data_IF_714102806177
#
_entry.id   IF_714102806177
#
_cell.length_a   1.000
_cell.length_b   1.000
_cell.length_c   1.000
_cell.angle_alpha   90.00
_cell.angle_beta   90.00
_cell.angle_gamma   90.00
#
_symmetry.space_group_name_H-M   'P 1'
#
loop_
_entity.id
_entity.type
_entity.pdbx_description
1 polymer ?
#
# COMPACT_ATOMS: atom_id res chain seq x y z
N UNK A 1 -29.42 0.78 1.85
CA UNK A 1 -28.53 0.55 3.20
C UNK A 1 -27.26 -0.22 3.08
N UNK A 2 -25.73 0.92 2.31
CA UNK A 2 -24.82 0.30 2.55
C UNK A 2 -23.86 -0.11 4.06
N UNK A 3 -23.85 -0.67 4.62
CA UNK A 3 -23.66 -0.86 5.71
C UNK A 3 -22.14 -1.26 6.07
N UNK A 4 -20.85 -0.83 5.00
CA UNK A 4 -19.54 -0.81 4.69
C UNK A 4 -19.03 -0.78 3.66
N UNK A 5 -17.94 -0.76 3.13
CA UNK A 5 -17.13 -0.70 2.17
C UNK A 5 -16.75 -2.00 1.87
N UNK A 6 -17.23 -2.16 0.66
CA UNK A 6 -16.77 -3.98 -0.04
C UNK A 6 -15.32 -3.62 -0.91
N UNK A 7 -14.65 -4.47 0.83
CA UNK A 7 -12.94 -4.35 -0.10
C UNK A 7 -12.05 -5.27 -0.59
N UNK A 8 -11.73 -5.59 -1.08
CA UNK A 8 -10.45 -6.30 -2.00
C UNK A 8 -9.03 -6.39 -1.39
N UNK A 9 -8.63 -6.89 -1.38
CA UNK A 9 -7.26 -6.85 -0.73
C UNK A 9 -6.10 -8.07 -1.43
N UNK A 10 -5.43 -7.81 -2.28
CA UNK A 10 -4.44 -8.45 -3.33
C UNK A 10 -3.16 -8.55 -2.44
N UNK A 11 -2.63 -9.58 -2.18
CA UNK A 11 -1.81 -9.98 -1.41
C UNK A 11 -2.31 -10.28 -0.21
N UNK A 12 -3.07 -10.77 0.34
CA UNK A 12 -3.61 -10.71 1.66
C UNK A 12 -2.88 -11.96 2.02
N UNK A 13 -2.28 -13.03 1.70
CA UNK A 13 -1.55 -13.86 2.52
C UNK A 13 0.15 -13.39 2.66
N UNK A 14 0.46 -12.20 1.93
CA UNK A 14 1.56 -11.62 2.79
C UNK A 14 1.36 -11.11 4.07
N UNK A 15 2.64 -11.02 4.61
CA UNK A 15 2.89 -10.37 5.75
C UNK A 15 2.19 -9.04 6.00
N UNK A 16 2.00 -8.06 4.91
CA UNK A 16 1.48 -6.94 5.16
C UNK A 16 -0.23 -7.04 4.72
N UNK A 17 -0.52 -8.32 4.30
CA UNK A 17 -1.84 -8.26 3.62
C UNK A 17 -2.68 -8.87 5.56
N UNK A 18 -1.88 -9.42 5.84
CA UNK A 18 -2.24 -10.04 7.13
C UNK A 18 -2.54 -9.15 8.54
N UNK A 19 -1.62 -7.98 8.38
CA UNK A 19 -1.43 -6.92 9.24
C UNK A 19 -2.66 -6.25 8.58
N UNK A 20 -2.98 -5.95 7.36
CA UNK A 20 -3.99 -4.90 7.06
C UNK A 20 -5.11 -5.42 7.47
N UNK A 21 -5.14 -6.92 7.61
CA UNK A 21 -6.81 -7.31 7.42
C UNK A 21 -7.06 -7.67 9.81
N UNK A 22 -6.05 -7.66 10.03
CA UNK A 22 -6.39 -7.79 11.42
C UNK A 22 -6.42 -5.68 11.85
N UNK A 23 -5.56 -4.68 11.21
CA UNK A 23 -5.77 -3.22 11.31
C UNK A 23 -7.00 -2.86 11.08
N UNK A 24 -8.10 -3.47 10.08
CA UNK A 24 -9.31 -3.30 9.75
C UNK A 24 -10.01 -3.42 11.03
N UNK A 25 -9.54 -5.03 11.14
CA UNK A 25 -10.85 -5.57 12.31
C UNK A 25 -10.34 -4.69 13.93
N UNK A 26 -9.09 -4.26 14.24
CA UNK A 26 -8.76 -3.79 15.19
C UNK A 26 -9.36 -2.15 15.45
N UNK A 27 -9.56 -1.31 14.16
CA UNK A 27 -10.07 -0.04 13.89
C UNK A 27 -11.70 -0.02 14.04
N UNK A 28 -12.43 -1.32 13.52
CA UNK A 28 -13.49 -1.51 13.70
C UNK A 28 -13.84 -1.20 12.14
N UNK A 29 -13.07 -1.03 11.23
CA UNK A 29 -13.29 -0.30 10.11
C UNK A 29 -14.67 -0.59 9.53
N UNK A 30 -15.39 0.17 8.96
CA UNK A 30 -17.08 -0.34 8.26
C UNK A 30 -16.72 -1.11 7.02
N UNK A 31 -16.59 -2.12 7.29
CA UNK A 31 -16.59 -3.50 6.16
C UNK A 31 -17.62 -4.19 6.04
N UNK A 32 -18.28 -3.89 4.85
CA UNK A 32 -19.35 -4.67 3.96
C UNK A 32 -18.78 -6.37 4.03
N UNK A 33 -18.38 -6.68 2.42
CA UNK A 33 -17.32 -7.92 2.61
C UNK A 33 -15.90 -7.77 2.24
N UNK A 34 -15.40 -8.39 2.58
CA UNK A 34 -14.18 -8.75 2.41
C UNK A 34 -13.62 -9.64 1.41
N UNK A 35 -12.73 -9.45 0.25
CA UNK A 35 -12.14 -10.39 -0.67
C UNK A 35 -10.62 -10.27 -0.42
N UNK A 36 -10.10 -11.42 0.00
CA UNK A 36 -8.90 -11.71 -0.14
C UNK A 36 -8.15 -12.18 -0.99
N UNK A 37 -7.40 -11.40 -1.76
CA UNK A 37 -6.98 -12.25 -3.31
C UNK A 37 -5.54 -12.32 -2.84
N UNK A 38 -4.84 -13.19 -3.82
CA UNK A 38 -3.72 -13.62 -3.97
C UNK A 38 -3.44 -14.23 -5.42
N UNK A 39 -2.27 -14.60 -6.04
CA UNK A 39 -1.74 -15.15 -7.10
C UNK A 39 -2.38 -16.71 -6.71
N UNK A 40 -2.63 -17.35 -8.13
CA UNK A 40 -2.69 -19.32 -8.01
C UNK A 40 -2.42 -19.70 -7.14
N UNK A 41 -0.70 -19.41 -6.62
CA UNK A 41 -0.41 -20.24 -5.20
C UNK A 41 -1.08 -20.74 -4.02
N UNK A 42 -1.65 -19.32 -3.89
CA UNK A 42 -2.09 -19.25 -2.36
C UNK A 42 -3.34 -19.27 -2.51
N UNK A 43 -4.48 -19.58 -3.79
CA UNK A 43 -5.62 -19.18 -3.64
C UNK A 43 -6.45 -20.98 -3.10
N UNK A 44 -7.06 -20.91 -2.18
CA UNK A 44 -7.97 -21.35 -1.63
C UNK A 44 -7.71 -21.63 0.07
N UNK A 45 -6.82 -20.76 0.56
CA UNK A 45 -5.62 -20.41 1.90
C UNK A 45 -6.97 -19.71 3.00
N UNK A 46 -7.05 -20.18 3.95
CA UNK A 46 -8.10 -19.08 4.90
C UNK A 46 -7.31 -18.65 5.57
N UNK A 47 -8.18 -17.45 5.48
CA UNK A 47 -7.44 -15.60 6.56
C UNK A 47 -8.60 -15.86 7.70
N UNK A 48 -8.42 -15.15 8.67
CA UNK A 48 -8.83 -14.87 9.70
C UNK A 48 -9.62 -13.09 9.54
N UNK A 49 -10.55 -12.49 9.54
CA UNK A 49 -11.12 -11.67 9.33
C UNK A 49 -12.71 -11.17 10.31
N UNK A 50 -12.70 -10.47 11.29
CA UNK A 50 -13.57 -9.98 12.42
C UNK A 50 -14.08 -11.42 13.32
N UNK A 51 -13.50 -12.29 13.67
CA UNK A 51 -13.75 -14.11 14.05
C UNK A 51 -14.35 -13.85 13.07
N UNK A 52 -14.02 -14.55 11.73
CA UNK A 52 -14.86 -15.13 10.41
C UNK A 52 -13.69 -16.00 9.83
N UNK A 53 -13.69 -16.87 9.04
CA UNK A 53 -12.94 -17.48 7.82
C UNK A 53 -13.29 -16.60 6.53
N UNK A 54 -11.79 -16.15 6.12
CA UNK A 54 -12.63 -15.74 4.16
C UNK A 54 -11.38 -16.31 3.82
N UNK A 55 -11.91 -16.82 2.54
CA UNK A 55 -11.42 -17.79 1.60
C UNK A 55 -10.46 -17.23 0.83
N UNK A 56 -9.16 -17.33 0.34
CA UNK A 56 -8.07 -16.64 -0.23
C UNK A 56 -8.45 -17.50 -1.55
N UNK A 57 -9.32 -16.39 -2.45
CA UNK A 57 -9.52 -16.39 -4.48
C UNK A 57 -8.21 -16.08 -4.76
N UNK A 58 -8.49 -16.75 -6.13
CA UNK A 58 -7.06 -16.06 -7.20
C UNK A 58 -7.99 -14.85 -7.73
N UNK A 59 -6.71 -13.96 -7.87
CA UNK A 59 -7.37 -12.73 -8.57
C UNK A 59 -7.23 -12.70 -10.06
N UNK A 60 -7.04 -13.48 -10.70
CA UNK A 60 -7.48 -13.42 -12.12
C UNK A 60 -9.43 -14.05 -12.49
N UNK A 61 -9.37 -14.89 -11.10
CA UNK A 61 -10.80 -15.20 -11.17
C UNK A 61 -11.68 -13.99 -10.82
N UNK A 62 -11.12 -13.10 -10.06
CA UNK A 62 -12.02 -12.27 -8.98
C UNK A 62 -12.85 -11.03 -10.29
N UNK A 63 -13.69 -10.78 -9.63
CA UNK A 63 -14.86 -10.11 -10.38
C UNK A 63 -14.49 -8.10 -9.90
N UNK A 64 -14.15 -7.70 -10.07
CA UNK A 64 -13.76 -6.32 -9.19
C UNK A 64 -14.23 -5.37 -9.14
N UNK A 65 -15.80 -5.44 -9.53
CA UNK A 65 -17.49 -4.73 -9.88
C UNK A 65 -17.99 -5.06 -8.70
N UNK A 66 -17.48 -6.30 -7.42
CA UNK A 66 -17.64 -6.57 -6.51
C UNK A 66 -17.63 -5.73 -5.42
N UNK A 67 -15.55 -4.87 -5.51
CA UNK A 67 -15.39 -4.02 -4.57
C UNK A 67 -15.28 -2.67 -4.84
N UNK A 68 -15.07 -1.91 -4.11
CA UNK A 68 -15.25 -0.52 -3.52
C UNK A 68 -14.16 -0.22 -3.71
N UNK A 69 -13.23 -0.48 -2.53
CA UNK A 69 -11.90 -0.09 -2.51
C UNK A 69 -11.21 -1.31 -2.22
N UNK A 70 -9.79 -1.10 -3.03
CA UNK A 70 -8.73 -2.41 -3.23
C UNK A 70 -7.36 -1.56 -2.27
N UNK A 71 -6.99 -2.77 -1.89
CA UNK A 71 -5.75 -2.87 -1.60
C UNK A 71 -4.45 -3.37 -1.97
N UNK A 72 -3.34 -2.70 -2.65
CA UNK A 72 -2.61 -3.72 -3.19
C UNK A 72 -1.39 -4.03 -2.60
N UNK A 73 -0.92 -4.77 -2.36
CA UNK A 73 0.20 -5.07 -1.02
C UNK A 73 1.13 -6.52 -1.76
N UNK A 74 0.97 -6.68 -2.78
CA UNK A 74 1.47 -7.89 -3.44
C UNK A 74 2.47 -7.61 -4.49
N UNK A 75 3.04 -6.52 -4.57
CA UNK A 75 4.66 -5.57 -5.21
C UNK A 75 3.89 -5.15 -6.64
N UNK A 76 4.77 -4.63 -7.35
CA UNK A 76 4.42 -3.59 -8.67
C UNK A 76 4.22 -4.66 -9.50
N UNK A 77 4.78 -6.14 -9.92
CA UNK A 77 4.07 -6.98 -10.84
C UNK A 77 2.64 -6.91 -10.13
N UNK A 78 2.12 -7.55 -9.33
CA UNK A 78 1.18 -7.89 -9.37
C UNK A 78 0.63 -6.64 -9.07
N UNK A 79 0.68 -5.66 -8.81
CA UNK A 79 -0.27 -4.39 -9.41
C UNK A 79 -0.16 -3.79 -10.63
N UNK A 80 0.88 -4.24 -11.48
CA UNK A 80 0.71 -4.01 -13.20
C UNK A 80 0.09 -4.79 -13.34
N UNK A 81 -0.75 -5.89 -13.33
CA UNK A 81 -1.57 -6.75 -13.34
C UNK A 81 -3.03 -6.46 -13.52
N UNK A 82 -3.34 -6.02 -12.54
CA UNK A 82 -4.79 -5.97 -11.97
C UNK A 82 -5.36 -4.44 -11.94
N UNK A 83 -3.98 -3.82 -11.86
CA UNK A 83 -4.84 -2.18 -11.58
C UNK A 83 -6.08 -1.51 -12.68
N UNK A 84 -5.42 -1.93 -13.81
CA UNK A 84 -6.25 -1.49 -14.58
C UNK A 84 -7.56 -2.10 -14.79
N UNK A 85 -7.68 -3.44 -14.54
CA UNK A 85 -9.06 -3.91 -13.96
C UNK A 85 -10.26 -3.88 -12.98
N UNK A 86 -9.42 -3.08 -11.95
CA UNK A 86 -9.80 -2.45 -10.76
C UNK A 86 -10.31 -1.36 -10.78
N UNK A 87 -9.28 -0.63 -11.33
CA UNK A 87 -10.03 1.03 -11.78
C UNK A 87 -10.70 1.22 -13.07
N UNK A 88 -10.86 0.52 -14.07
CA UNK A 88 -11.87 0.64 -14.66
C UNK A 88 -13.35 -0.27 -14.43
N UNK A 89 -13.32 -1.15 -13.21
CA UNK A 89 -14.45 -1.49 -12.88
C UNK A 89 -14.81 -0.69 -11.51
N UNK A 90 -14.34 0.46 -11.88
CA UNK A 90 -14.97 1.30 -10.62
C UNK A 90 -14.01 1.32 -9.40
N UNK A 91 -13.27 0.43 -8.83
CA UNK A 91 -12.43 0.43 -7.57
C UNK A 91 -11.55 1.35 -7.22
N UNK A 92 -11.46 2.17 -6.18
CA UNK A 92 -10.36 3.10 -5.76
C UNK A 92 -9.19 2.12 -4.83
N UNK A 93 -7.92 2.03 -6.06
CA UNK A 93 -7.14 1.33 -5.19
C UNK A 93 -6.11 2.21 -4.35
N UNK A 94 -6.07 1.57 -3.77
CA UNK A 94 -4.09 2.16 -2.56
C UNK A 94 -3.47 1.26 -3.29
N UNK A 95 -2.29 1.62 -3.59
CA UNK A 95 -1.36 0.94 -3.89
C UNK A 95 0.28 1.03 -3.26
N UNK A 96 0.18 0.10 -2.26
CA UNK A 96 1.90 0.14 -1.75
C UNK A 96 3.03 -0.33 -2.56
N UNK A 97 2.90 -0.62 -4.06
CA UNK A 97 3.49 -1.47 -4.50
C UNK A 97 4.62 -0.79 -4.78
N UNK A 98 4.32 0.81 -5.28
CA UNK A 98 5.62 2.04 -5.05
C UNK A 98 5.81 2.10 -6.81
N UNK A 99 4.50 0.77 -7.72
CA UNK A 99 4.49 1.28 -9.22
C UNK A 99 4.35 2.68 -9.47
N UNK A 100 3.20 3.49 -9.05
CA UNK A 100 3.08 4.94 -9.42
C UNK A 100 3.36 6.02 -8.89
N UNK A 101 4.00 5.94 -8.00
CA UNK A 101 4.69 6.51 -6.67
C UNK A 101 5.74 7.79 -7.24
N UNK A 102 5.76 7.67 -8.71
CA UNK A 102 6.56 9.31 -9.55
C UNK A 102 5.35 9.53 -11.08
N UNK A 103 3.98 8.58 -11.27
CA UNK A 103 3.13 9.21 -11.89
C UNK A 103 2.49 10.32 -11.39
N UNK A 104 2.67 11.67 -12.27
CA UNK A 104 2.04 12.27 -12.34
C UNK A 104 0.54 12.70 -11.78
N UNK A 105 -0.12 11.75 -12.41
CA UNK A 105 -1.84 11.89 -12.46
C UNK A 105 -2.25 11.26 -10.90
N UNK A 106 -1.00 10.40 -10.58
CA UNK A 106 -1.40 9.73 -9.72
C UNK A 106 -1.16 10.43 -8.70
N UNK A 107 -1.58 10.68 -6.66
CA UNK A 107 -1.23 11.10 -5.53
C UNK A 107 -0.11 10.44 -4.68
N UNK A 108 0.62 10.55 -4.68
CA UNK A 108 1.27 10.05 -3.68
C UNK A 108 1.36 10.10 -2.02
N UNK A 109 0.82 9.13 -1.35
CA UNK A 109 -0.33 9.79 -0.17
C UNK A 109 1.16 9.42 1.21
N UNK A 110 1.18 11.12 2.26
CA UNK A 110 1.46 10.15 3.81
C UNK A 110 0.94 10.89 4.18
N UNK A 111 -0.11 9.94 5.07
CA UNK A 111 -1.68 10.94 5.63
C UNK A 111 -1.32 12.21 6.59
N UNK A 112 -0.19 12.12 7.48
CA UNK A 112 0.55 12.92 8.17
C UNK A 112 0.98 14.18 7.42
N UNK A 113 1.34 13.81 6.67
CA UNK A 113 2.17 14.98 5.86
C UNK A 113 1.67 16.00 4.70
N UNK A 114 1.03 14.93 3.64
CA UNK A 114 0.43 15.52 2.64
C UNK A 114 -1.11 15.45 2.27
N UNK A 115 -1.49 14.91 3.07
CA UNK A 115 -3.26 14.64 3.11
C UNK A 115 -4.17 15.09 2.30
N UNK A 116 -3.82 16.39 1.59
CA UNK A 116 -4.99 17.62 0.97
C UNK A 116 -4.52 17.01 -0.47
N UNK A 117 -3.25 16.02 -1.38
CA UNK A 117 -2.81 15.67 -2.36
C UNK A 117 -4.05 14.58 -2.81
N UNK A 118 -4.41 13.81 -1.95
CA UNK A 118 -5.74 12.95 -1.98
C UNK A 118 -7.16 13.21 -2.38
N UNK A 119 -7.18 14.82 -2.89
CA UNK A 119 -7.96 15.15 -3.31
C UNK A 119 -8.04 15.00 -5.44
N UNK A 120 -6.69 14.78 -5.46
CA UNK A 120 -6.68 13.83 -6.63
C UNK A 120 -6.81 12.86 -7.71
N UNK A 121 -7.48 12.58 -6.47
CA UNK A 121 -7.57 10.74 -6.71
C UNK A 121 -8.16 9.83 -7.83
N UNK A 122 -9.39 11.09 -8.12
CA UNK A 122 -9.85 10.90 -9.35
C UNK A 122 -9.50 10.60 -11.06
N UNK A 123 -8.38 11.07 -11.17
CA UNK A 123 -7.81 11.40 -12.21
C UNK A 123 -7.36 9.37 -12.63
N UNK A 124 -7.54 8.70 -11.66
CA UNK A 124 -6.88 7.21 -11.98
C UNK A 124 -7.36 6.46 -11.33
N UNK A 125 -8.37 7.06 -10.71
CA UNK A 125 -8.99 6.30 -8.90
C UNK A 125 -7.63 5.22 -8.65
N UNK A 126 -6.25 5.85 -8.66
CA UNK A 126 -5.75 4.94 -7.37
C UNK A 126 -4.78 6.61 -6.99
N UNK A 127 -4.63 6.05 -5.73
CA UNK A 127 -3.52 6.45 -4.69
C UNK A 127 -2.38 5.83 -4.18
N UNK A 128 -1.20 6.30 -4.29
CA UNK A 128 0.11 5.62 -4.44
C UNK A 128 0.21 6.23 -2.37
N UNK A 129 0.95 4.87 -1.89
CA UNK A 129 0.99 5.52 -0.68
C UNK A 129 2.77 4.44 -0.25
N UNK A 130 3.54 6.14 -0.37
CA UNK A 130 4.62 5.99 0.12
C UNK A 130 5.40 4.95 1.35
N UNK A 131 6.69 4.03 0.60
CA UNK A 131 7.19 3.24 1.49
C UNK A 131 7.36 3.66 2.46
N UNK A 132 7.24 2.67 3.65
CA UNK A 132 7.20 2.54 5.22
C UNK A 132 8.31 3.55 5.56
N UNK A 133 9.57 3.59 5.27
CA UNK A 133 11.13 4.00 5.46
C UNK A 133 10.81 5.47 5.11
N UNK A 134 10.32 6.11 3.93
CA UNK A 134 9.84 7.75 3.23
C UNK A 134 9.29 7.92 3.94
N UNK A 135 7.63 7.30 4.45
CA UNK A 135 6.71 7.79 5.30
C UNK A 135 7.25 7.67 6.57
N UNK A 136 7.93 7.15 7.27
CA UNK A 136 8.43 7.35 8.81
C UNK A 136 9.18 8.83 8.76
N UNK A 137 10.34 8.62 7.65
CA UNK A 137 11.37 9.97 8.00
C UNK A 137 10.02 10.90 7.49
N UNK A 138 9.40 10.88 6.76
CA UNK A 138 8.53 12.35 6.55
C UNK A 138 7.65 12.88 7.69
N UNK A 139 7.57 11.71 7.96
CA UNK A 139 6.35 12.18 9.37
C UNK A 139 7.33 12.49 10.53
N UNK A 140 8.16 12.09 10.53
CA UNK A 140 9.49 12.90 11.31
C UNK A 140 9.64 13.98 11.48
N UNK A 141 10.13 14.20 10.11
CA UNK A 141 10.77 15.65 9.60
C UNK A 141 9.61 16.53 9.37
N UNK A 142 8.24 16.74 9.10
CA UNK A 142 7.59 17.51 8.90
C UNK A 142 7.40 18.73 9.70
N UNK A 143 7.28 18.50 10.83
CA UNK A 143 6.78 19.41 12.12
C UNK A 143 8.50 20.69 11.72
N UNK A 144 9.85 19.84 11.00
CA UNK A 144 10.93 20.92 11.04
C UNK A 144 10.67 21.69 9.44
N UNK A 145 10.59 20.83 8.65
CA UNK A 145 9.81 21.03 7.49
C UNK A 145 9.16 22.96 7.48
N UNK A 146 8.01 22.59 8.27
CA UNK A 146 6.85 23.26 8.69
C UNK A 146 7.45 24.50 9.40
N UNK A 147 8.22 24.57 10.14
CA UNK A 147 9.09 25.77 11.26
C UNK A 147 10.00 26.61 10.27
N UNK A 148 10.27 25.88 9.27
CA UNK A 148 11.75 27.07 8.53
C UNK A 148 12.34 26.04 7.16
N UNK A 149 11.60 25.08 7.01
CA UNK A 149 11.68 24.46 5.26
C UNK A 149 13.36 23.65 5.52
N UNK A 150 13.41 22.55 5.02
CA UNK A 150 14.66 21.40 4.50
C UNK A 150 15.46 21.75 3.53
N UNK A 151 16.53 22.13 3.36
CA UNK A 151 17.15 21.99 2.50
C UNK A 151 18.28 21.00 1.73
N UNK A 152 18.79 20.31 2.99
CA UNK A 152 19.27 18.96 2.53
C UNK A 152 18.93 17.89 3.50
N UNK A 153 19.16 16.36 3.67
CA UNK A 153 19.17 15.45 4.77
C UNK A 153 20.08 14.82 4.11
N UNK A 154 20.49 13.71 4.93
CA UNK A 154 21.25 12.88 4.85
C UNK A 154 20.83 11.36 5.58
N UNK A 155 21.06 10.65 5.23
CA UNK A 155 19.53 9.10 5.73
C UNK A 155 20.83 8.21 5.53
N UNK A 156 20.97 7.39 6.53
CA UNK A 156 21.05 5.76 6.89
C UNK A 156 20.50 5.44 7.15
N UNK A 157 19.89 3.94 6.51
CA UNK A 157 18.43 3.27 6.73
C UNK A 157 19.34 1.92 7.32
N UNK A 158 19.23 1.59 8.38
CA UNK A 158 19.71 0.23 8.97
C UNK A 158 18.49 -0.48 9.07
N UNK A 159 18.18 -1.69 7.89
CA UNK A 159 16.82 -2.64 8.11
C UNK A 159 16.88 -3.43 8.71
N UNK A 160 15.96 -4.25 9.40
CA UNK A 160 15.53 -5.48 9.50
C UNK A 160 15.39 -6.51 8.56
N UNK A 161 15.82 -8.12 8.63
CA UNK A 161 15.91 -8.94 7.36
C UNK A 161 14.53 -9.38 6.93
N UNK A 162 13.37 -8.88 7.69
CA UNK A 162 11.99 -8.93 7.85
C UNK A 162 11.70 -7.79 6.32
N UNK A 163 12.24 -6.56 6.24
CA UNK A 163 11.98 -6.24 5.28
C UNK A 163 11.91 -6.68 3.86
N UNK A 164 12.55 -7.76 3.48
CA UNK A 164 12.44 -8.72 2.47
C UNK A 164 11.34 -9.27 2.59
N UNK A 165 10.36 -9.31 3.19
CA UNK A 165 9.14 -10.37 3.12
C UNK A 165 9.28 -11.69 3.62
N UNK A 166 8.22 -12.60 3.80
CA UNK A 166 8.41 -13.65 4.76
C UNK A 166 9.09 -15.08 4.36
N UNK A 167 9.00 -14.62 2.60
CA UNK A 167 9.80 -16.52 2.30
C UNK A 167 11.57 -15.72 2.21
N UNK A 168 11.78 -14.36 1.81
CA UNK A 168 13.55 -14.01 1.95
C UNK A 168 13.93 -13.85 3.80
N UNK A 169 12.80 -13.63 4.40
CA UNK A 169 13.33 -13.73 5.53
C UNK A 169 14.75 -15.04 6.43
N UNK A 170 13.46 -15.95 5.98
CA UNK A 170 13.61 -17.29 6.20
C UNK A 170 15.02 -18.06 5.43
N UNK A 171 15.61 -16.95 4.61
CA UNK A 171 16.92 -17.64 3.52
C UNK A 171 18.02 -16.60 3.92
N UNK A 172 18.64 -16.45 4.47
CA UNK A 172 19.93 -15.86 4.94
C UNK A 172 20.85 -16.51 4.87
N UNK A 173 22.15 -16.26 3.82
CA UNK A 173 23.16 -15.99 4.00
C UNK A 173 23.00 -14.90 2.57
N UNK A 174 24.02 -13.65 2.40
CA UNK A 174 24.47 -12.98 1.32
C UNK A 174 23.65 -12.01 0.25
N UNK A 175 23.49 -10.93 0.85
CA UNK A 175 23.56 -9.57 0.37
C UNK A 175 22.72 -8.24 0.75
N UNK A 176 23.68 -7.42 1.35
CA UNK A 176 22.97 -6.03 1.99
C UNK A 176 23.52 -5.05 0.86
N UNK A 177 23.05 -4.63 0.01
CA UNK A 177 22.56 -3.62 -0.51
C UNK A 177 21.16 -3.03 -1.12
N UNK A 178 20.34 -1.77 -0.29
CA UNK A 178 19.45 -1.22 -0.88
C UNK A 178 19.66 0.03 -0.32
N UNK A 179 20.18 1.08 -1.45
CA UNK A 179 20.30 2.41 -1.52
C UNK A 179 19.28 2.84 -1.75
N UNK A 180 18.32 3.81 -0.55
CA UNK A 180 17.01 4.41 -1.00
C UNK A 180 17.20 5.63 -2.31
N UNK A 181 16.82 5.28 -3.72
CA UNK A 181 17.02 5.75 -4.50
C UNK A 181 16.24 7.77 -4.09
N UNK A 182 17.19 8.31 -4.09
CA UNK A 182 17.31 9.69 -3.40
C UNK A 182 16.29 10.57 -4.41
N UNK A 183 15.80 10.55 -5.28
CA UNK A 183 14.82 10.76 -6.26
C UNK A 183 13.15 11.06 -5.29
N UNK A 184 13.20 9.71 -5.33
CA UNK A 184 11.47 9.77 -4.15
C UNK A 184 11.47 10.72 -3.16
N UNK A 185 12.50 10.81 -2.42
CA UNK A 185 12.58 11.08 -1.21
C UNK A 185 12.36 12.91 -1.36
N UNK A 186 13.10 13.77 -2.64
CA UNK A 186 13.08 14.94 -3.35
C UNK A 186 11.89 15.26 -3.30
N UNK A 187 11.34 14.78 -4.24
CA UNK A 187 9.98 14.99 -4.57
C UNK A 187 8.50 14.90 -3.94
N UNK A 188 8.94 14.05 -2.68
CA UNK A 188 7.89 14.49 -1.53
C UNK A 188 8.41 15.34 -0.55
N UNK A 189 9.53 15.28 -0.78
CA UNK A 189 9.49 16.73 0.81
C UNK A 189 9.44 18.14 -0.21
N UNK A 190 9.74 18.43 -1.44
CA UNK A 190 9.22 19.09 -2.09
C UNK A 190 7.39 19.16 -2.14
N UNK A 191 6.85 18.42 -2.22
CA UNK A 191 5.14 17.86 -1.58
C UNK A 191 4.61 18.59 -0.27
N UNK A 192 5.34 17.96 0.47
CA UNK A 192 5.19 18.02 1.94
C UNK A 192 5.60 19.71 2.53
N UNK A 193 6.42 20.43 1.36
CA UNK A 193 7.05 22.04 1.84
C UNK A 193 5.49 23.10 1.19
N UNK A 194 4.58 22.25 0.51
CA UNK A 194 3.66 23.21 -0.66
C UNK A 194 2.50 23.05 0.40
#
# INVERSE_FOLDING_TARGET
MSEGWNIAILGATGAVGEALLETLAERQFPVGEIYALARHESAGEHLRFGGKSVIVQDAADFDWTQAQLAFFVAGAEASAAWIDDATNAGCLVIDSSGLFALEPDVPLVVPEVNPYVLADYRNRNVIAVADSLTSQLLAALKPLIDQGGLSRIAVISMLSASAQGKKRSMRWPDRVRSCLTAYRLMKMISLAAS
#
